data_IF_028061646031
#
_entry.id   IF_028061646031
#
_cell.length_a   1.000
_cell.length_b   1.000
_cell.length_c   1.000
_cell.angle_alpha   90.00
_cell.angle_beta   90.00
_cell.angle_gamma   90.00
#
_symmetry.space_group_name_H-M   'P 1'
#
loop_
_entity.id
_entity.type
_entity.pdbx_description
1 polymer ?
#
# COMPACT_ATOMS: atom_id res chain seq x y z
N UNK A 1 21.06 2.40 36.02
CA UNK A 1 20.98 1.04 36.05
C UNK A 1 19.88 0.72 35.18
N UNK A 2 18.95 0.89 36.48
CA UNK A 2 17.16 -0.11 36.19
C UNK A 2 16.52 1.10 35.05
N UNK A 3 16.81 2.24 35.16
CA UNK A 3 16.05 3.15 34.61
C UNK A 3 16.56 3.72 33.40
N UNK A 4 17.87 3.34 33.28
CA UNK A 4 18.75 3.46 31.48
C UNK A 4 17.76 2.31 30.72
N UNK A 5 17.75 1.00 31.10
CA UNK A 5 17.11 0.04 30.31
C UNK A 5 16.14 0.46 30.01
N UNK A 6 15.24 1.04 30.85
CA UNK A 6 13.65 1.49 30.36
C UNK A 6 13.39 2.55 29.46
N UNK A 7 14.48 2.91 29.63
CA UNK A 7 14.65 4.65 28.62
C UNK A 7 15.12 3.79 27.27
N UNK A 8 16.32 3.28 26.96
CA UNK A 8 16.34 2.60 25.61
C UNK A 8 15.39 1.21 25.33
N UNK A 9 14.53 0.87 26.00
CA UNK A 9 13.77 0.10 25.37
C UNK A 9 12.87 0.75 25.08
N UNK A 10 12.57 1.80 25.72
CA UNK A 10 11.40 2.80 25.20
C UNK A 10 11.65 3.60 24.02
N UNK A 11 13.34 3.91 23.62
CA UNK A 11 13.41 4.42 22.25
C UNK A 11 13.56 3.58 21.70
N UNK A 12 14.11 2.13 21.43
CA UNK A 12 13.87 1.15 20.76
C UNK A 12 12.74 0.81 20.13
N UNK A 13 11.94 0.48 21.07
CA UNK A 13 10.10 0.48 20.63
C UNK A 13 9.39 1.89 19.67
N UNK A 14 9.63 3.32 20.02
CA UNK A 14 9.36 4.31 19.39
C UNK A 14 10.18 4.23 17.97
N UNK A 15 11.49 3.81 17.83
CA UNK A 15 12.61 3.93 16.43
C UNK A 15 11.70 2.40 15.82
N UNK A 16 11.52 1.59 16.14
CA UNK A 16 10.64 0.56 15.28
C UNK A 16 9.14 0.54 15.16
N UNK A 17 8.39 1.78 15.98
CA UNK A 17 6.75 2.30 15.39
C UNK A 17 7.03 3.25 14.08
N UNK A 18 8.43 4.10 14.39
CA UNK A 18 8.30 4.75 13.41
C UNK A 18 9.13 4.60 12.20
N UNK A 19 9.95 3.73 12.05
CA UNK A 19 10.26 2.73 10.98
C UNK A 19 8.79 2.02 10.16
N UNK A 20 8.16 1.29 10.96
CA UNK A 20 6.84 1.20 10.70
C UNK A 20 5.74 1.77 10.01
N UNK A 21 5.64 2.86 10.49
CA UNK A 21 4.96 3.83 10.09
C UNK A 21 5.30 4.34 9.15
N UNK A 22 6.69 4.88 8.32
CA UNK A 22 7.07 4.94 7.29
C UNK A 22 7.13 4.29 6.12
N UNK A 23 7.23 2.87 6.39
CA UNK A 23 6.82 1.58 5.50
C UNK A 23 5.88 1.65 5.07
N UNK A 24 4.58 1.66 5.74
CA UNK A 24 3.18 1.76 5.83
C UNK A 24 2.70 2.82 5.09
N UNK A 25 3.28 4.12 5.37
CA UNK A 25 2.87 5.16 4.04
C UNK A 25 3.48 5.12 2.96
N UNK A 26 4.62 4.88 2.35
CA UNK A 26 5.09 4.80 1.37
C UNK A 26 4.69 3.60 0.61
N UNK A 27 3.91 2.47 1.34
CA UNK A 27 3.54 1.67 0.31
C UNK A 27 1.95 2.13 0.30
N UNK A 28 1.64 2.75 0.89
CA UNK A 28 0.25 3.16 0.60
C UNK A 28 -0.04 4.19 -0.19
N UNK A 29 1.02 5.03 -0.26
CA UNK A 29 0.96 6.16 -1.58
C UNK A 29 1.84 5.57 -2.71
N UNK A 30 2.10 4.64 -2.81
CA UNK A 30 3.30 3.83 -3.92
C UNK A 30 1.85 3.07 -4.87
N UNK A 31 0.80 2.25 -3.95
CA UNK A 31 -0.62 1.88 -4.51
C UNK A 31 -0.86 3.16 -5.23
N UNK A 32 -1.97 4.22 -4.69
CA UNK A 32 -2.48 5.57 -5.00
C UNK A 32 -1.99 6.10 -6.05
N UNK A 33 -0.67 6.50 -6.24
CA UNK A 33 0.07 7.13 -7.46
C UNK A 33 0.34 6.34 -8.20
N UNK A 34 0.85 4.66 -8.56
CA UNK A 34 0.49 4.06 -9.33
C UNK A 34 -1.05 3.85 -10.03
N UNK A 35 -2.07 3.87 -9.15
CA UNK A 35 -3.30 3.93 -9.68
C UNK A 35 -3.90 4.84 -10.58
N UNK A 36 -3.39 5.98 -9.77
CA UNK A 36 -3.50 7.51 -10.96
C UNK A 36 -2.99 7.31 -11.82
N UNK A 37 -1.60 7.27 -11.81
CA UNK A 37 -0.81 7.54 -13.12
C UNK A 37 -1.44 6.35 -14.12
N UNK A 38 -1.85 4.95 -13.97
CA UNK A 38 -2.67 4.34 -14.80
C UNK A 38 -3.60 4.77 -15.40
N UNK A 39 -4.66 5.01 -14.51
CA UNK A 39 -6.08 5.87 -14.95
C UNK A 39 -5.70 7.11 -16.38
N UNK A 40 -4.23 8.00 -15.23
CA UNK A 40 -3.83 9.46 -16.06
C UNK A 40 -3.67 8.81 -17.79
N UNK A 41 -3.14 7.90 -17.80
CA UNK A 41 -2.44 7.35 -19.41
C UNK A 41 -3.30 6.44 -19.94
N UNK A 42 -4.12 5.40 -19.13
CA UNK A 42 -5.38 4.51 -19.96
C UNK A 42 -6.21 5.73 -20.78
N UNK A 43 -6.63 6.49 -20.47
CA UNK A 43 -7.53 7.02 -21.30
C UNK A 43 -7.12 8.54 -22.01
N UNK A 44 -5.86 8.68 -22.22
CA UNK A 44 -5.70 9.57 -23.30
C UNK A 44 -6.00 8.79 -24.42
N UNK A 45 -6.25 9.53 -25.52
CA UNK A 45 -6.27 8.59 -26.89
C UNK A 45 -5.12 8.50 -27.48
N UNK A 46 -4.97 7.14 -27.58
CA UNK A 46 -3.79 6.50 -28.00
C UNK A 46 -4.09 5.52 -28.71
N UNK A 47 -2.86 4.51 -29.78
CA UNK A 47 -2.80 3.75 -30.22
C UNK A 47 -2.78 2.55 -28.97
N UNK A 48 -3.98 1.39 -29.25
CA UNK A 48 -3.65 -0.05 -28.50
C UNK A 48 -2.42 -0.24 -27.53
N UNK A 49 -1.50 -0.54 -28.84
CA UNK A 49 -0.07 -1.09 -28.77
C UNK A 49 0.52 0.02 -27.57
N UNK A 50 0.57 1.29 -27.47
CA UNK A 50 1.07 2.36 -27.11
C UNK A 50 0.16 2.45 -25.40
N UNK A 51 -0.63 2.62 -25.35
CA UNK A 51 -1.63 2.47 -24.15
C UNK A 51 -1.47 1.54 -23.40
N UNK A 52 -1.03 0.00 -23.82
CA UNK A 52 -0.65 -1.44 -23.09
C UNK A 52 1.00 -0.80 -22.45
N UNK A 53 1.83 -0.05 -23.28
CA UNK A 53 2.89 0.15 -22.54
C UNK A 53 3.06 1.10 -21.61
N UNK A 54 2.36 2.29 -22.41
CA UNK A 54 1.95 2.96 -21.43
C UNK A 54 1.45 2.90 -19.70
N UNK A 55 0.52 1.96 -19.62
CA UNK A 55 -0.35 1.38 -18.58
C UNK A 55 0.45 0.96 -17.76
N UNK A 56 1.44 -0.35 -18.13
CA UNK A 56 2.61 -0.97 -17.81
C UNK A 56 3.52 0.03 -17.30
N UNK A 57 3.86 0.96 -17.42
CA UNK A 57 5.39 1.67 -17.16
C UNK A 57 4.56 2.57 -15.82
N UNK A 58 3.25 3.23 -15.90
CA UNK A 58 2.85 4.16 -14.85
C UNK A 58 2.59 2.86 -13.70
N UNK A 59 2.44 1.62 -13.72
CA UNK A 59 2.14 0.84 -12.56
C UNK A 59 3.78 0.58 -12.24
N UNK A 60 5.18 0.13 -12.94
CA UNK A 60 6.41 -0.37 -12.45
C UNK A 60 7.11 0.71 -12.71
N UNK A 61 6.63 1.77 -13.12
CA UNK A 61 7.97 3.42 -13.24
C UNK A 61 7.97 4.26 -12.49
N UNK A 62 7.89 4.86 -11.22
CA UNK A 62 8.03 5.58 -10.56
C UNK A 62 9.15 6.52 -10.03
N UNK A 63 9.47 7.52 -11.33
CA UNK A 63 10.56 8.70 -11.32
C UNK A 63 10.83 9.42 -10.16
N UNK A 64 10.46 9.53 -9.19
CA UNK A 64 10.75 9.68 -7.83
C UNK A 64 10.38 8.87 -6.76
N UNK A 65 9.98 8.13 -6.45
CA UNK A 65 9.88 6.58 -5.45
C UNK A 65 10.82 5.82 -6.10
N UNK A 66 10.34 4.40 -5.05
CA UNK A 66 10.08 3.41 -4.97
C UNK A 66 8.59 2.49 -5.69
N UNK A 67 8.90 1.89 -6.85
CA UNK A 67 7.64 1.29 -7.17
C UNK A 67 6.84 0.21 -6.51
N UNK A 68 5.50 0.16 -6.27
CA UNK A 68 4.42 -0.77 -5.24
C UNK A 68 5.19 -2.15 -4.93
N UNK A 69 5.70 -2.57 -6.18
CA UNK A 69 5.86 -3.87 -5.91
C UNK A 69 7.49 -4.02 -4.68
N UNK A 70 8.51 -2.79 -5.23
CA UNK A 70 9.30 -3.03 -4.44
C UNK A 70 9.00 -2.48 -2.81
N UNK A 71 7.99 -1.38 -2.70
CA UNK A 71 7.98 -1.26 -1.19
C UNK A 71 6.77 -2.10 -0.74
N UNK A 72 6.28 -3.24 -1.21
CA UNK A 72 5.83 -4.44 -0.69
C UNK A 72 6.63 -5.19 -0.58
N UNK A 73 8.18 -5.61 -0.72
CA UNK A 73 9.11 -6.19 -0.32
C UNK A 73 9.59 -5.68 0.76
N UNK A 74 10.06 -4.33 0.67
CA UNK A 74 10.30 -3.49 2.20
C UNK A 74 8.65 -3.97 3.49
N UNK A 75 8.05 -3.57 2.93
CA UNK A 75 7.02 -4.07 3.81
C UNK A 75 6.86 -5.26 4.78
N UNK A 76 7.71 -6.39 3.32
CA UNK A 76 7.63 -8.04 3.70
C UNK A 76 8.57 -8.14 4.98
N UNK A 77 9.41 -7.02 5.55
CA UNK A 77 10.48 -6.96 6.06
C UNK A 77 10.22 -6.32 7.25
N UNK A 78 9.61 -5.31 6.60
CA UNK A 78 9.79 -4.46 8.45
C UNK A 78 8.35 -4.49 9.10
N UNK A 79 7.31 -5.23 8.69
CA UNK A 79 6.20 -5.48 9.62
C UNK A 79 5.45 -6.52 10.08
N UNK A 80 4.85 -6.65 11.00
CA UNK A 80 4.20 -7.85 11.26
C UNK A 80 3.75 -8.34 9.90
N UNK A 81 3.94 -9.83 10.42
CA UNK A 81 3.05 -10.90 9.48
C UNK A 81 1.33 -10.62 8.85
N UNK A 82 0.57 -10.42 9.70
CA UNK A 82 -0.67 -10.37 9.32
C UNK A 82 -0.69 -8.94 8.71
N UNK A 83 0.00 -7.94 8.52
CA UNK A 83 -0.24 -6.86 7.82
C UNK A 83 0.44 -7.26 6.21
N UNK A 84 1.58 -7.26 6.33
CA UNK A 84 2.06 -8.49 5.13
C UNK A 84 0.91 -8.89 3.92
N UNK A 85 0.42 -10.19 5.02
CA UNK A 85 -0.42 -10.66 4.08
C UNK A 85 -1.89 -10.25 4.11
N UNK A 86 -2.20 -9.10 4.31
CA UNK A 86 -3.19 -8.12 4.01
C UNK A 86 -3.27 -7.51 3.08
N UNK A 87 -2.02 -7.14 2.91
CA UNK A 87 -1.50 -5.98 1.55
C UNK A 87 -1.27 -6.98 0.47
N UNK A 88 -0.74 -7.67 0.54
CA UNK A 88 -0.61 -8.84 -1.38
C UNK A 88 -1.92 -8.71 -2.27
N UNK A 89 -2.95 -9.03 -1.05
CA UNK A 89 -3.94 -9.10 -1.77
C UNK A 89 -4.36 -7.49 -2.24
N UNK A 90 -4.25 -7.02 -1.37
CA UNK A 90 -4.33 -5.25 -2.37
C UNK A 90 -3.41 -4.87 -3.72
N UNK A 91 -2.46 -5.12 -3.36
CA UNK A 91 -1.40 -4.92 -4.87
C UNK A 91 -2.21 -5.78 -5.29
N UNK A 92 -1.99 -7.00 -5.51
CA UNK A 92 -2.84 -8.14 -6.65
C UNK A 92 -4.42 -7.60 -7.66
N UNK A 93 -5.19 -6.35 -6.65
CA UNK A 93 -6.28 -6.36 -6.91
C UNK A 93 -5.85 -4.97 -7.97
N UNK A 94 -4.93 -4.12 -7.47
CA UNK A 94 -4.48 -3.05 -8.81
C UNK A 94 -3.59 -4.01 -9.96
N UNK A 95 -3.02 -4.65 -9.70
CA UNK A 95 -2.33 -5.75 -10.52
C UNK A 95 -3.60 -6.25 -12.00
N UNK A 96 -4.65 -6.29 -11.17
CA UNK A 96 -5.71 -6.83 -11.66
C UNK A 96 -6.49 -5.56 -12.64
N UNK A 97 -6.51 -4.39 -11.99
CA UNK A 97 -7.03 -2.98 -12.34
C UNK A 97 -5.96 -2.34 -13.73
N UNK A 98 -4.65 -2.77 -13.70
CA UNK A 98 -3.93 -2.21 -15.08
C UNK A 98 -4.07 -3.84 -16.14
N UNK A 99 -4.32 -4.70 -15.64
CA UNK A 99 -4.35 -6.05 -16.89
C UNK A 99 -5.40 -5.33 -17.88
N UNK A 100 -6.98 -5.17 -16.94
CA UNK A 100 -8.14 -4.09 -17.73
C UNK A 100 -7.55 -3.13 -18.53
N UNK A 101 -6.91 -2.52 -17.56
CA UNK A 101 -6.98 -1.03 -18.25
C UNK A 101 -5.41 -1.01 -19.70
N UNK A 102 -5.03 -2.01 -19.50
CA UNK A 102 -3.82 -2.27 -20.58
C UNK A 102 -4.63 -3.16 -22.02
N UNK A 103 -5.45 -3.90 -21.62
CA UNK A 103 -6.13 -4.44 -23.03
C UNK A 103 -7.25 -3.73 -22.86
N UNK A 104 -8.40 -3.00 -22.17
CA UNK A 104 -9.53 -2.53 -23.14
C UNK A 104 -9.41 -0.78 -23.01
N UNK A 105 -9.61 -0.57 -23.67
CA UNK A 105 -10.13 1.46 -23.22
C UNK A 105 -11.25 1.71 -22.46
N UNK A 106 -11.52 1.31 -21.38
CA UNK A 106 -12.88 1.27 -20.47
C UNK A 106 -12.74 2.55 -19.96
N UNK A 107 -13.35 3.57 -19.77
CA UNK A 107 -13.48 4.70 -18.92
C UNK A 107 -13.61 4.14 -17.50
N UNK A 108 -13.41 5.10 -16.35
CA UNK A 108 -13.86 5.51 -14.57
C UNK A 108 -14.82 4.67 -14.51
N UNK A 109 -15.65 5.74 -15.65
CA UNK A 109 -17.09 5.16 -15.45
C UNK A 109 -17.68 4.27 -15.91
N UNK A 110 -16.93 3.23 -16.35
CA UNK A 110 -17.95 2.11 -16.88
C UNK A 110 -17.79 0.87 -15.90
N UNK A 111 -18.60 -0.27 -16.10
CA UNK A 111 -19.22 -1.18 -15.60
C UNK A 111 -18.05 -2.24 -14.81
N UNK A 112 -16.99 -2.55 -16.10
CA UNK A 112 -16.34 -3.48 -16.27
C UNK A 112 -14.83 -2.97 -14.84
N UNK A 113 -14.57 -1.35 -14.96
CA UNK A 113 -13.61 -0.56 -14.50
C UNK A 113 -14.16 -0.54 -13.09
N UNK A 114 -15.38 0.04 -12.51
CA UNK A 114 -15.81 -0.45 -11.45
C UNK A 114 -15.72 -1.77 -10.60
N UNK A 115 -15.91 -3.01 -11.31
CA UNK A 115 -16.41 -3.97 -10.79
C UNK A 115 -14.68 -4.04 -10.13
N UNK A 116 -13.87 -3.83 -10.90
CA UNK A 116 -12.23 -4.44 -10.58
C UNK A 116 -11.92 -3.64 -10.01
N UNK A 117 -11.93 -2.42 -9.95
CA UNK A 117 -11.17 -1.33 -9.13
C UNK A 117 -12.40 -1.03 -7.45
N UNK A 118 -13.10 -1.48 -7.55
CA UNK A 118 -14.16 -1.03 -5.68
C UNK A 118 -13.28 -2.38 -5.19
N UNK A 119 -12.98 -3.32 -5.02
CA UNK A 119 -12.01 -4.09 -4.37
C UNK A 119 -11.00 -3.44 -3.89
N UNK A 120 -10.01 -3.32 -4.61
CA UNK A 120 -8.88 -2.70 -4.27
C UNK A 120 -9.08 -1.91 -3.72
N UNK A 121 -10.16 -0.53 -3.76
CA UNK A 121 -10.45 0.42 -2.69
C UNK A 121 -10.87 0.10 -1.58
N UNK A 122 -11.68 -1.27 -1.44
CA UNK A 122 -12.46 -1.53 -0.50
C UNK A 122 -11.23 -2.20 0.52
N UNK A 123 -10.64 -3.14 -0.05
CA UNK A 123 -9.49 -3.42 0.53
C UNK A 123 -8.47 -2.82 0.98
N UNK A 124 -8.28 -1.73 -0.09
CA UNK A 124 -6.77 -0.52 0.82
C UNK A 124 -7.36 0.41 2.27
N UNK A 125 -8.77 0.54 2.20
CA UNK A 125 -8.98 1.23 3.30
C UNK A 125 -9.17 0.20 4.65
N UNK A 126 -9.39 -1.36 4.79
CA UNK A 126 -9.22 -2.15 5.85
C UNK A 126 -7.44 -2.36 5.86
N UNK A 127 -6.81 -2.13 5.41
CA UNK A 127 -5.87 -2.30 5.32
C UNK A 127 -4.58 -1.26 5.40
N UNK A 128 -5.57 -0.14 5.59
CA UNK A 128 -4.85 1.35 6.60
C UNK A 128 -5.16 1.36 7.49
N UNK A 129 -7.01 0.63 8.19
CA UNK A 129 -7.20 0.76 9.40
C UNK A 129 -6.35 0.04 10.11
N UNK A 130 -6.17 -1.56 9.42
CA UNK A 130 -5.22 -2.77 10.48
C UNK A 130 -3.92 -1.92 10.49
N UNK A 131 -3.68 -1.14 9.59
CA UNK A 131 -2.00 -0.33 10.09
C UNK A 131 -2.14 0.76 11.01
N UNK A 132 -2.92 1.49 11.06
CA UNK A 132 -3.16 2.47 11.76
C UNK A 132 -3.60 1.52 13.35
N UNK A 133 -3.94 0.71 13.59
CA UNK A 133 -4.44 -0.02 14.53
C UNK A 133 -3.02 -1.25 15.24
N UNK A 134 -2.04 -1.13 14.27
CA UNK A 134 -0.79 -2.36 14.58
C UNK A 134 -0.06 -1.07 15.27
N UNK A 135 0.03 0.86 14.58
CA UNK A 135 0.84 1.75 15.60
C UNK A 135 0.30 2.25 16.64
N UNK A 136 -0.77 1.71 17.09
CA UNK A 136 -1.32 1.92 18.34
C UNK A 136 -0.37 1.66 19.48
N UNK A 137 0.04 2.49 20.60
CA UNK A 137 0.69 1.54 21.76
C UNK A 137 0.35 0.56 22.54
N UNK A 138 0.71 -0.52 22.66
CA UNK A 138 -0.04 -1.05 23.67
C UNK A 138 -0.18 -0.28 24.55
N UNK A 139 -1.08 -0.29 25.09
CA UNK A 139 -1.61 0.76 26.30
C UNK A 139 -1.15 -0.75 27.71
N UNK A 140 -0.53 -0.81 28.71
CA UNK A 140 -0.41 -1.46 29.74
C UNK A 140 -1.23 -1.98 30.11
N UNK A 141 -1.80 -2.86 30.36
CA UNK A 141 -3.07 -3.58 30.37
C UNK A 141 -2.53 -4.23 32.11
N UNK A 142 -2.25 -3.00 32.44
CA UNK A 142 -1.85 -2.95 34.35
C UNK A 142 -2.31 -1.58 35.20
N UNK A 143 -3.40 -1.95 35.68
CA UNK A 143 -3.81 -0.85 37.02
C UNK A 143 -5.26 -2.07 36.69
N UNK A 144 -5.39 -3.24 37.55
CA UNK A 144 -6.34 -3.51 37.51
C UNK A 144 -6.24 -5.57 38.76
N UNK A 145 -5.60 -5.04 40.12
CA UNK A 145 -5.62 -6.15 40.86
C UNK A 145 -5.90 -5.35 41.99
N UNK A 146 -7.16 -5.19 42.56
CA UNK A 146 -7.56 -4.68 43.45
C UNK A 146 -7.05 -5.76 44.75
#
# INVERSE_FOLDING_TARGET
MVADVFRSRREQNQQWTDTKRAVYVRFLMSLAQAHSRMVVVAFREQPDAVRRQAVHDAFHNDPQQSDAKSVLRELAISAPDHIYRAAQPVYDQLRIARDLLAEQPVGVESAEYQQVIRPFFTSLEALQQLMRDDLKPTTSRRAGRA
#
